data_IF_186280744490
#
_entry.id   IF_186280744490
#
_cell.length_a   1.000
_cell.length_b   1.000
_cell.length_c   1.000
_cell.angle_alpha   90.00
_cell.angle_beta   90.00
_cell.angle_gamma   90.00
#
_symmetry.space_group_name_H-M   'P 1'
#
loop_
_entity.id
_entity.type
_entity.pdbx_description
1 polymer ?
#
# COMPACT_ATOMS: atom_id res chain seq x y z
N UNK A 1 18.67 54.45 9.58
CA UNK A 1 17.92 53.56 8.57
C UNK A 1 18.30 52.25 9.31
N UNK A 2 17.38 51.99 9.77
CA UNK A 2 17.05 50.65 10.35
C UNK A 2 16.47 49.61 9.54
N UNK A 3 17.69 48.06 9.23
CA UNK A 3 17.65 47.46 8.37
C UNK A 3 16.23 46.27 9.39
N UNK A 4 15.09 46.39 8.49
CA UNK A 4 14.31 45.04 9.54
C UNK A 4 13.79 44.31 8.40
N UNK A 5 14.54 42.76 9.03
CA UNK A 5 13.59 41.69 8.92
C UNK A 5 12.99 40.96 7.52
N UNK A 6 14.25 40.77 6.65
CA UNK A 6 13.75 39.58 5.78
C UNK A 6 14.44 38.06 6.49
N UNK A 7 13.92 37.52 7.27
CA UNK A 7 14.34 36.21 7.20
C UNK A 7 13.63 35.19 7.02
N UNK A 8 14.02 35.05 5.84
CA UNK A 8 13.28 34.31 5.11
C UNK A 8 13.14 32.54 5.59
N UNK A 9 12.31 32.00 6.17
CA UNK A 9 11.90 30.85 6.39
C UNK A 9 12.14 29.71 5.09
N UNK A 10 13.21 29.31 5.13
CA UNK A 10 14.44 27.95 4.18
C UNK A 10 15.43 27.38 4.83
N UNK A 11 15.52 27.19 6.03
CA UNK A 11 16.24 26.29 6.40
C UNK A 11 16.51 25.23 7.52
N UNK A 12 15.40 25.63 8.46
CA UNK A 12 15.01 24.77 9.78
C UNK A 12 14.66 23.52 9.27
N UNK A 13 13.42 23.56 8.66
CA UNK A 13 12.40 22.71 8.33
C UNK A 13 13.22 21.00 7.62
N UNK A 14 13.54 21.89 6.54
CA UNK A 14 14.52 20.32 5.70
C UNK A 14 15.49 20.11 6.61
N UNK A 15 16.46 20.77 7.40
CA UNK A 15 17.35 20.04 8.19
C UNK A 15 16.67 18.99 9.23
N UNK A 16 15.58 19.31 10.12
CA UNK A 16 15.01 18.50 10.47
C UNK A 16 14.30 17.37 10.37
N UNK A 17 13.62 17.35 8.69
CA UNK A 17 12.95 16.43 7.69
C UNK A 17 14.16 15.62 7.70
N UNK A 18 15.22 15.80 7.41
CA UNK A 18 16.77 15.16 6.76
C UNK A 18 17.39 14.40 8.39
N UNK A 19 17.56 15.04 9.15
CA UNK A 19 18.15 14.67 10.48
C UNK A 19 16.56 13.12 10.72
N UNK A 20 15.31 13.38 10.58
CA UNK A 20 14.48 12.42 10.98
C UNK A 20 14.60 11.40 9.80
N UNK A 21 14.59 11.49 8.87
CA UNK A 21 14.47 10.30 7.63
C UNK A 21 16.13 9.92 8.20
N UNK A 22 17.06 10.19 8.58
CA UNK A 22 18.64 9.79 8.58
C UNK A 22 18.27 9.09 9.82
N UNK A 23 18.04 9.13 11.18
CA UNK A 23 17.15 9.00 12.62
C UNK A 23 16.53 7.31 12.28
N UNK A 24 15.78 7.52 10.77
CA UNK A 24 14.70 6.66 10.74
C UNK A 24 15.73 5.32 10.02
N UNK A 25 16.74 6.00 9.10
CA UNK A 25 17.73 5.15 8.57
C UNK A 25 18.93 4.37 9.20
N UNK A 26 18.63 4.81 10.71
CA UNK A 26 19.19 3.90 11.98
C UNK A 26 18.81 3.04 12.35
N UNK A 27 17.76 2.84 11.99
CA UNK A 27 16.27 1.91 13.24
C UNK A 27 15.09 1.82 12.93
N UNK A 28 14.45 2.30 11.78
CA UNK A 28 12.88 2.21 12.12
C UNK A 28 12.42 3.14 11.60
N UNK A 29 11.73 3.52 10.29
CA UNK A 29 10.47 3.98 10.09
C UNK A 29 9.79 5.25 11.21
N UNK A 30 9.80 6.31 10.95
CA UNK A 30 9.26 7.11 12.20
C UNK A 30 7.81 7.25 12.44
N UNK A 31 7.21 6.18 11.79
CA UNK A 31 5.64 5.85 11.79
C UNK A 31 5.29 3.52 11.73
N UNK A 32 4.27 3.38 12.42
CA UNK A 32 4.01 2.37 12.52
C UNK A 32 3.61 1.62 11.17
N UNK A 33 4.60 0.51 10.61
CA UNK A 33 4.22 0.59 8.88
C UNK A 33 3.89 -1.19 9.20
N UNK A 34 2.73 -1.33 8.43
CA UNK A 34 1.70 -2.40 8.05
C UNK A 34 2.33 -2.90 7.07
N UNK A 35 1.95 -4.02 6.56
CA UNK A 35 1.99 -4.84 5.48
C UNK A 35 0.40 -4.86 4.72
N UNK A 36 -0.13 -4.55 4.05
CA UNK A 36 -1.67 -4.63 3.75
C UNK A 36 -2.03 -4.89 2.47
N UNK A 37 -2.73 -5.73 1.67
CA UNK A 37 -3.20 -5.91 0.69
C UNK A 37 -4.81 -5.42 0.34
N UNK A 38 -5.01 -4.98 1.62
CA UNK A 38 -6.78 -3.96 1.26
C UNK A 38 -6.50 -3.13 0.71
N UNK A 39 -6.02 -2.69 -0.09
CA UNK A 39 -6.28 -1.32 -1.15
C UNK A 39 -5.86 -2.11 -2.80
N UNK A 40 -4.91 -3.30 -2.74
CA UNK A 40 -5.82 -4.32 -3.68
C UNK A 40 -7.01 -5.01 -3.94
N UNK A 41 -6.87 -5.24 -3.19
CA UNK A 41 -8.93 -5.88 -2.49
C UNK A 41 -9.57 -4.77 -2.74
N UNK A 42 -9.70 -3.90 -2.83
CA UNK A 42 -10.37 -2.71 -2.83
C UNK A 42 -10.69 -2.42 -4.64
N UNK A 43 -9.21 -1.98 -5.13
CA UNK A 43 -9.36 -2.01 -6.54
C UNK A 43 -10.14 -3.28 -7.73
N UNK A 44 -9.94 -4.45 -7.14
CA UNK A 44 -10.56 -5.62 -7.81
C UNK A 44 -11.93 -5.20 -7.31
N UNK A 45 -12.44 -5.10 -6.14
CA UNK A 45 -13.81 -4.90 -5.94
C UNK A 45 -14.45 -4.13 -6.70
N UNK A 46 -14.22 -2.83 -6.60
CA UNK A 46 -14.35 -1.33 -7.56
C UNK A 46 -14.48 -1.72 -9.23
N UNK A 47 -13.77 -2.80 -9.33
CA UNK A 47 -13.64 -3.47 -10.84
C UNK A 47 -15.00 -3.99 -11.44
N UNK A 48 -15.38 -3.93 -10.28
CA UNK A 48 -17.12 -4.68 -10.67
C UNK A 48 -18.39 -3.30 -10.99
N UNK A 49 -17.54 -2.38 -10.46
CA UNK A 49 -18.27 -1.33 -11.36
C UNK A 49 -18.36 -0.54 -12.55
N UNK A 50 -17.58 -1.36 -13.57
CA UNK A 50 -17.64 -1.14 -14.17
C UNK A 50 -18.78 -1.77 -15.40
N UNK A 51 -19.24 -1.88 -16.39
CA UNK A 51 -20.06 -1.76 -17.48
C UNK A 51 -19.43 -3.24 -18.42
N UNK A 52 -18.10 -3.64 -18.15
CA UNK A 52 -17.40 -4.75 -18.36
C UNK A 52 -17.92 -6.26 -17.21
N UNK A 53 -18.59 -6.85 -17.97
CA UNK A 53 -19.06 -8.48 -17.40
C UNK A 53 -18.16 -9.28 -17.05
N UNK A 54 -16.36 -9.00 -17.27
CA UNK A 54 -15.55 -9.67 -17.02
C UNK A 54 -15.17 -8.98 -16.12
N UNK A 55 -15.09 -7.77 -15.78
CA UNK A 55 -14.73 -7.23 -14.62
C UNK A 55 -15.45 -7.31 -13.50
N UNK A 56 -17.22 -7.30 -13.85
CA UNK A 56 -17.87 -7.74 -12.56
C UNK A 56 -17.35 -8.94 -12.32
N UNK A 57 -17.09 -9.97 -13.27
CA UNK A 57 -16.99 -11.57 -12.77
C UNK A 57 -15.64 -11.58 -11.72
N UNK A 58 -14.75 -10.96 -12.20
CA UNK A 58 -13.57 -10.89 -11.55
C UNK A 58 -13.62 -10.04 -10.14
N UNK A 59 -14.42 -8.93 -10.05
CA UNK A 59 -14.49 -8.66 -8.40
C UNK A 59 -15.60 -9.11 -7.86
N UNK A 60 -16.33 -10.25 -8.13
CA UNK A 60 -17.41 -11.17 -7.70
C UNK A 60 -16.03 -12.48 -7.00
N UNK A 61 -15.25 -12.75 -7.94
CA UNK A 61 -14.47 -13.83 -7.52
C UNK A 61 -13.62 -13.76 -6.53
N UNK A 62 -13.18 -12.25 -6.35
CA UNK A 62 -12.11 -12.11 -5.29
C UNK A 62 -13.02 -11.73 -4.36
N UNK A 63 -14.36 -11.29 -4.23
CA UNK A 63 -15.10 -11.06 -3.02
C UNK A 63 -15.25 -12.45 -1.87
N UNK A 64 -15.50 -13.44 -3.10
CA UNK A 64 -16.17 -14.99 -2.85
C UNK A 64 -14.55 -15.39 -2.13
N UNK A 65 -13.17 -15.18 -2.41
CA UNK A 65 -12.38 -15.76 -2.09
C UNK A 65 -12.04 -14.91 -0.93
N UNK A 66 -12.03 -13.66 -0.83
CA UNK A 66 -11.30 -12.93 0.61
C UNK A 66 -12.35 -13.47 1.62
N UNK A 67 -13.52 -14.10 1.67
CA UNK A 67 -14.54 -14.52 2.28
C UNK A 67 -13.90 -15.63 2.99
N UNK A 68 -13.17 -16.20 1.84
CA UNK A 68 -12.65 -17.85 2.35
C UNK A 68 -11.07 -17.56 2.99
N UNK A 69 -10.96 -16.22 3.00
CA UNK A 69 -9.35 -15.67 3.60
C UNK A 69 -9.07 -14.67 4.14
N UNK A 70 -10.43 -14.35 5.16
CA UNK A 70 -10.41 -13.01 5.91
C UNK A 70 -8.85 -12.41 6.72
N UNK A 71 -8.37 -13.31 6.95
CA UNK A 71 -6.52 -12.85 7.30
C UNK A 71 -5.38 -12.09 6.21
N UNK A 72 -6.50 -12.25 4.86
CA UNK A 72 -5.34 -11.00 3.90
C UNK A 72 -6.29 -9.87 3.56
N UNK A 73 -7.18 -9.52 4.02
CA UNK A 73 -8.02 -8.06 4.14
C UNK A 73 -8.03 -7.44 5.43
N UNK A 74 -6.77 -7.78 6.33
CA UNK A 74 -6.28 -7.88 7.34
C UNK A 74 -4.45 -7.24 7.35
N UNK A 75 -4.02 -6.49 8.68
CA UNK A 75 -2.63 -6.28 8.73
C UNK A 75 -1.75 -7.64 8.68
N UNK A 76 -1.17 -8.07 7.37
CA UNK A 76 -0.16 -9.40 7.27
C UNK A 76 0.93 -9.21 8.31
N UNK A 77 1.13 -10.02 9.50
CA UNK A 77 2.11 -9.99 10.30
C UNK A 77 3.54 -11.50 9.80
N UNK A 78 2.42 -12.35 9.16
CA UNK A 78 2.93 -14.07 9.35
C UNK A 78 3.34 -14.06 7.44
N UNK A 79 4.43 -14.08 6.60
CA UNK A 79 4.57 -14.21 5.43
C UNK A 79 4.23 -15.51 4.85
N UNK A 80 3.65 -16.54 5.98
CA UNK A 80 3.19 -17.61 5.25
C UNK A 80 1.66 -17.78 4.78
N UNK A 81 1.13 -16.40 5.56
CA UNK A 81 0.02 -16.45 4.89
C UNK A 81 -0.23 -16.39 3.32
N UNK A 82 0.86 -15.54 2.78
CA UNK A 82 0.67 -15.29 1.70
C UNK A 82 1.09 -16.60 0.76
N UNK A 83 1.58 -17.55 1.60
CA UNK A 83 1.89 -18.61 0.78
C UNK A 83 1.16 -19.54 0.90
N UNK A 84 0.19 -19.47 1.77
CA UNK A 84 -1.20 -20.45 1.74
C UNK A 84 -2.54 -20.65 0.75
N UNK A 85 -2.29 -18.35 0.41
CA UNK A 85 -3.46 -18.72 -0.91
C UNK A 85 -2.30 -17.72 -1.83
N UNK A 86 -1.56 -18.25 -2.24
CA UNK A 86 -0.67 -17.81 -3.42
C UNK A 86 -1.44 -17.72 -4.51
N UNK A 87 -2.49 -18.31 -5.30
CA UNK A 87 -3.11 -18.30 -6.82
C UNK A 87 -3.94 -16.67 -6.53
N UNK A 88 -4.46 -16.55 -5.03
CA UNK A 88 -5.54 -15.20 -4.84
C UNK A 88 -4.18 -14.29 -4.34
N UNK A 89 -2.83 -14.38 -3.88
CA UNK A 89 -1.95 -13.32 -4.00
C UNK A 89 -1.40 -12.58 -5.45
N UNK A 90 -1.49 -13.18 -6.06
CA UNK A 90 -0.91 -13.27 -7.57
C UNK A 90 -1.99 -12.48 -8.42
N UNK A 91 -3.32 -13.05 -8.36
CA UNK A 91 -4.35 -12.54 -8.71
C UNK A 91 -4.21 -10.52 -8.21
N UNK A 92 -3.89 -10.82 -6.77
CA UNK A 92 -4.35 -9.17 -6.64
C UNK A 92 -3.50 -8.64 -6.81
N UNK A 93 -1.55 -8.92 -6.80
CA UNK A 93 -0.87 -8.54 -7.36
C UNK A 93 -0.62 -8.42 -8.71
N UNK A 94 -1.88 -8.54 -9.60
CA UNK A 94 -2.01 -8.58 -10.86
C UNK A 94 -2.18 -7.47 -11.70
N UNK A 95 -2.77 -6.39 -10.24
CA UNK A 95 -3.32 -5.05 -10.66
C UNK A 95 -2.16 -4.23 -10.94
N UNK A 96 -1.12 -4.07 -10.22
CA UNK A 96 0.40 -3.68 -10.09
C UNK A 96 0.88 -4.18 -10.76
N UNK A 97 1.41 -5.32 -10.88
CA UNK A 97 2.27 -5.97 -11.84
C UNK A 97 2.13 -7.21 -12.48
N UNK A 98 1.99 -6.50 -13.81
CA UNK A 98 1.39 -7.68 -14.76
C UNK A 98 2.19 -9.13 -14.57
N UNK A 99 1.60 -10.13 -14.65
CA UNK A 99 2.24 -11.59 -14.46
C UNK A 99 3.19 -11.89 -15.37
N UNK A 100 3.69 -10.91 -17.01
CA UNK A 100 4.53 -11.16 -17.47
C UNK A 100 5.94 -10.33 -17.22
N UNK A 101 5.97 -10.01 -15.65
CA UNK A 101 7.18 -8.78 -15.37
C UNK A 101 7.50 -9.63 -13.59
N UNK A 102 7.21 -10.27 -13.36
CA UNK A 102 7.31 -10.73 -12.08
C UNK A 102 8.23 -12.11 -12.18
#
# INVERSE_FOLDING_TARGET
>A
MKEQSNALMTGSDSTDLQAMLKAAAGGGFPFRTEFSLGPLIDFWLRAGDDESPICSALARLVGEQIQKAPELAGTITDPAVLECHGDLVDLLMSAEFPPALW
#
